data_IF_192583182651
#
_entry.id   IF_192583182651
#
_cell.length_a   1.000
_cell.length_b   1.000
_cell.length_c   1.000
_cell.angle_alpha   90.00
_cell.angle_beta   90.00
_cell.angle_gamma   90.00
#
_symmetry.space_group_name_H-M   'P 1'
#
loop_
_entity.id
_entity.type
_entity.pdbx_description
1 polymer ?
#
# COMPACT_ATOMS: atom_id res chain seq x y z
N UNK A 1 16.08 -9.60 14.83
CA UNK A 1 16.03 -8.16 14.84
C UNK A 1 14.71 -7.82 13.84
N UNK A 2 14.07 -6.71 13.85
CA UNK A 2 12.87 -6.33 13.75
C UNK A 2 13.13 -4.73 12.74
N UNK A 3 12.91 -4.91 11.43
CA UNK A 3 12.68 -3.86 11.18
C UNK A 3 11.03 -3.27 11.13
N UNK A 4 10.92 -1.91 10.94
CA UNK A 4 9.35 -1.42 11.04
C UNK A 4 9.93 -0.24 9.78
N UNK A 5 9.22 -0.74 8.71
CA UNK A 5 9.37 0.50 6.93
C UNK A 5 8.17 1.08 7.24
N UNK A 6 8.04 2.73 7.55
CA UNK A 6 6.75 3.48 7.48
C UNK A 6 6.73 4.27 6.23
N UNK A 7 7.36 4.31 4.94
CA UNK A 7 7.55 5.09 3.88
C UNK A 7 6.22 5.06 2.89
N UNK A 8 5.09 4.19 3.11
CA UNK A 8 3.96 4.10 1.89
C UNK A 8 4.16 3.51 0.96
N UNK A 9 3.25 2.79 0.01
CA UNK A 9 3.48 2.57 -1.41
C UNK A 9 3.87 3.49 -2.06
N UNK A 10 4.67 2.97 -3.12
CA UNK A 10 5.57 1.96 -3.43
C UNK A 10 6.97 2.62 -3.16
N UNK A 11 6.96 3.58 -2.86
CA UNK A 11 8.57 3.63 -2.04
C UNK A 11 9.14 2.79 -0.75
N UNK A 12 8.09 1.99 0.04
CA UNK A 12 8.57 1.54 1.17
C UNK A 12 8.84 -0.24 0.02
N UNK A 13 8.28 -0.64 -0.84
CA UNK A 13 8.54 -1.42 -1.05
C UNK A 13 10.06 -1.76 -2.19
N UNK A 14 10.40 -0.80 -2.77
CA UNK A 14 11.25 -0.13 -3.32
C UNK A 14 12.58 -0.44 -2.19
N UNK A 15 12.64 0.73 -1.40
CA UNK A 15 13.30 0.65 -0.17
C UNK A 15 13.86 -0.56 0.44
N UNK A 16 12.51 -1.48 0.83
CA UNK A 16 12.97 -3.28 1.24
C UNK A 16 13.86 -3.54 0.06
N UNK A 17 13.26 -3.66 -0.91
CA UNK A 17 14.31 -4.48 -2.17
C UNK A 17 15.39 -4.34 -1.98
N UNK A 18 15.68 -2.77 -1.90
CA UNK A 18 17.14 -2.04 -2.18
C UNK A 18 17.90 -2.90 -0.75
N UNK A 19 17.63 -2.58 0.55
CA UNK A 19 17.93 -3.20 1.76
C UNK A 19 18.18 -4.54 1.95
N UNK A 20 17.10 -5.49 1.50
CA UNK A 20 16.92 -6.73 1.66
C UNK A 20 18.50 -7.52 0.92
N UNK A 21 19.37 -7.05 0.37
CA UNK A 21 20.93 -7.75 -0.10
C UNK A 21 21.84 -7.44 0.97
N UNK A 22 21.50 -6.41 1.69
CA UNK A 22 22.32 -6.22 2.71
C UNK A 22 21.72 -6.65 4.48
N UNK A 23 20.44 -7.43 4.51
CA UNK A 23 19.93 -7.63 5.85
C UNK A 23 20.30 -9.26 5.81
N UNK A 24 21.27 -9.59 6.64
CA UNK A 24 21.45 -11.03 6.47
C UNK A 24 20.97 -11.94 7.55
N UNK A 25 20.72 -11.48 8.51
CA UNK A 25 19.46 -11.24 9.35
C UNK A 25 17.77 -10.41 9.92
N UNK A 26 16.96 -11.35 10.52
CA UNK A 26 16.07 -10.38 10.77
C UNK A 26 15.06 -9.85 9.96
N UNK A 27 13.67 -9.53 10.31
CA UNK A 27 12.32 -9.33 9.15
C UNK A 27 12.16 -7.97 9.21
N UNK A 28 11.93 -7.60 8.01
CA UNK A 28 11.46 -6.32 7.52
C UNK A 28 10.44 -6.42 7.16
N UNK A 29 9.63 -5.53 8.63
CA UNK A 29 7.83 -5.43 8.53
C UNK A 29 7.42 -4.34 7.67
N UNK A 30 6.43 -4.20 6.64
CA UNK A 30 5.87 -3.14 5.73
C UNK A 30 4.70 -2.90 6.66
N UNK A 31 4.64 -1.67 7.02
CA UNK A 31 3.80 -1.26 8.09
C UNK A 31 3.02 0.23 7.02
N UNK A 32 3.81 0.76 6.52
CA UNK A 32 2.97 2.08 5.80
C UNK A 32 2.32 2.96 6.71
N UNK A 33 1.19 3.86 6.30
CA UNK A 33 0.73 4.68 7.37
C UNK A 33 0.48 4.42 8.47
N UNK A 34 0.09 3.32 9.25
CA UNK A 34 -0.27 3.13 10.36
C UNK A 34 0.28 3.62 11.62
N UNK A 35 1.54 3.87 11.88
CA UNK A 35 2.65 4.95 12.40
C UNK A 35 2.05 6.56 12.68
N UNK A 36 1.15 6.98 10.87
CA UNK A 36 0.97 8.21 10.51
C UNK A 36 -0.38 8.20 11.22
N UNK A 37 -1.47 7.17 11.49
CA UNK A 37 -2.39 7.80 12.16
C UNK A 37 -2.33 7.25 13.32
N UNK A 38 -1.23 6.88 14.35
CA UNK A 38 -1.09 6.15 15.43
C UNK A 38 0.18 7.83 16.40
N UNK A 39 0.18 8.04 15.54
CA UNK A 39 1.64 9.76 15.85
C UNK A 39 0.40 10.55 15.69
N UNK A 40 -0.70 10.84 15.57
CA UNK A 40 -1.49 12.16 15.59
C UNK A 40 -1.88 12.97 14.98
N UNK A 41 -0.79 13.11 13.76
CA UNK A 41 -0.60 14.14 13.04
C UNK A 41 -1.54 14.29 11.53
N UNK A 42 -2.04 13.49 11.80
CA UNK A 42 -3.47 13.62 10.26
C UNK A 42 -4.59 14.58 10.58
N UNK A 43 -4.44 15.54 10.21
CA UNK A 43 -5.05 16.50 9.81
C UNK A 43 -6.42 15.94 8.76
N UNK A 44 -7.66 16.69 9.83
CA UNK A 44 -9.10 16.28 8.95
C UNK A 44 -9.17 14.54 8.57
N UNK A 45 -9.63 14.17 9.97
CA UNK A 45 -10.62 12.78 9.38
C UNK A 45 -11.62 13.19 8.99
N UNK A 46 -11.88 12.43 7.76
CA UNK A 46 -13.71 12.01 7.28
C UNK A 46 -14.40 12.14 8.12
N UNK A 47 -15.58 12.87 7.54
CA UNK A 47 -16.37 13.12 8.48
C UNK A 47 -17.29 11.62 9.04
N UNK A 48 -17.69 11.13 10.37
CA UNK A 48 -18.33 9.79 10.70
C UNK A 48 -19.21 9.29 10.03
N UNK A 49 -19.96 10.18 9.45
CA UNK A 49 -20.83 9.20 8.05
C UNK A 49 -20.10 8.32 6.90
N UNK A 50 -18.72 8.69 6.48
CA UNK A 50 -17.91 8.09 5.47
C UNK A 50 -16.80 7.18 6.03
N UNK A 51 -16.73 7.12 7.77
CA UNK A 51 -16.29 6.28 8.41
C UNK A 51 -16.73 5.34 8.39
N UNK A 52 -18.40 5.21 8.46
CA UNK A 52 -19.06 4.15 9.03
C UNK A 52 -19.56 3.30 7.54
N UNK A 53 -19.46 3.98 6.56
CA UNK A 53 -19.47 3.57 5.02
C UNK A 53 -18.44 3.37 4.50
N UNK A 54 -17.26 2.72 5.62
CA UNK A 54 -16.02 2.84 4.92
C UNK A 54 -15.09 3.14 3.56
N UNK A 55 -15.87 4.58 3.46
CA UNK A 55 -15.65 5.85 2.19
C UNK A 55 -14.65 6.43 2.46
N UNK A 56 -13.88 6.35 3.59
CA UNK A 56 -12.38 6.98 4.14
C UNK A 56 -11.49 7.12 2.77
N UNK A 57 -11.33 5.63 1.84
CA UNK A 57 -10.42 6.01 0.98
C UNK A 57 -11.00 6.61 0.11
N UNK A 58 -11.97 6.83 -0.54
CA UNK A 58 -12.53 8.00 -1.16
C UNK A 58 -12.24 8.98 -0.69
N UNK A 59 -12.41 9.72 0.16
CA UNK A 59 -12.34 10.87 0.48
C UNK A 59 -10.53 11.12 0.70
N UNK A 60 -9.85 10.00 0.84
CA UNK A 60 -8.52 10.72 0.78
C UNK A 60 -8.20 10.02 -0.74
N UNK A 61 -8.66 10.16 -1.45
CA UNK A 61 -8.22 9.52 -3.29
C UNK A 61 -8.84 11.37 -3.72
N UNK A 62 -10.12 11.68 -2.95
CA UNK A 62 -10.25 13.11 -3.37
C UNK A 62 -9.57 14.02 -2.80
N UNK A 63 -8.86 13.87 -1.71
CA UNK A 63 -7.96 15.03 -1.15
C UNK A 63 -6.59 14.88 -1.99
N UNK A 64 -6.50 13.84 -3.01
CA UNK A 64 -4.79 14.06 -3.74
C UNK A 64 -4.85 13.45 -4.90
N UNK A 65 -6.55 13.85 -5.86
CA UNK A 65 -6.77 12.57 -7.12
C UNK A 65 -5.46 12.33 -8.00
N UNK A 66 -4.81 13.32 -8.43
CA UNK A 66 -3.99 13.18 -9.76
C UNK A 66 -2.65 12.03 -9.71
N UNK A 67 -2.51 12.16 -7.88
CA UNK A 67 -1.30 10.81 -7.36
C UNK A 67 -1.75 9.72 -7.39
N UNK A 68 -3.12 9.68 -6.68
CA UNK A 68 -3.82 7.88 -6.58
C UNK A 68 -4.56 7.88 -7.78
N UNK A 69 -4.99 8.27 -8.88
CA UNK A 69 -5.78 8.10 -9.98
C UNK A 69 -4.58 7.37 -11.05
N UNK A 70 -3.77 7.73 -10.91
CA UNK A 70 -2.17 6.96 -11.58
C UNK A 70 -1.61 5.56 -11.42
N UNK A 71 -1.91 5.21 -10.03
CA UNK A 71 -1.82 4.17 -9.31
C UNK A 71 -2.69 3.37 -9.63
N UNK A 72 -3.99 3.87 -9.35
CA UNK A 72 -5.37 2.85 -9.40
C UNK A 72 -5.42 2.44 -11.11
N UNK A 73 -5.11 3.28 -11.78
CA UNK A 73 -4.82 3.22 -13.53
C UNK A 73 -4.12 1.95 -14.18
N UNK A 74 -2.80 2.19 -13.36
CA UNK A 74 -1.95 1.00 -13.52
C UNK A 74 -2.13 -0.30 -13.12
N UNK A 75 -2.48 0.06 -11.86
CA UNK A 75 -3.06 -1.58 -11.15
C UNK A 75 -3.92 -2.36 -12.11
N UNK A 76 -5.29 -1.50 -12.41
CA UNK A 76 -6.22 -2.20 -12.98
C UNK A 76 -5.59 -2.51 -14.06
N UNK A 77 -4.93 -1.75 -15.23
CA UNK A 77 -4.14 -2.64 -16.18
C UNK A 77 -3.62 -3.52 -16.10
N UNK A 78 -2.46 -3.67 -14.96
CA UNK A 78 -1.62 -4.53 -14.87
C UNK A 78 -2.40 -5.94 -14.25
N UNK A 79 -3.05 -5.94 -13.22
CA UNK A 79 -3.88 -7.25 -12.22
C UNK A 79 -4.55 -8.46 -13.06
N UNK A 80 -4.99 -8.26 -14.82
CA UNK A 80 -5.99 -9.06 -15.56
C UNK A 80 -5.03 -10.08 -15.94
N UNK A 81 -3.78 -9.30 -16.23
CA UNK A 81 -2.40 -10.15 -16.62
C UNK A 81 -1.35 -10.89 -15.53
N UNK A 82 -1.62 -10.60 -14.43
CA UNK A 82 -1.52 -11.35 -13.05
C UNK A 82 -2.54 -12.31 -12.47
N UNK A 83 -3.29 -12.18 -12.82
CA UNK A 83 -4.67 -13.12 -12.62
C UNK A 83 -4.56 -13.93 -13.38
N UNK A 84 -4.87 -13.58 -14.48
CA UNK A 84 -4.10 -14.63 -15.70
C UNK A 84 -2.99 -15.67 -15.63
N UNK A 85 -1.89 -14.64 -15.13
CA UNK A 85 -1.06 -15.69 -15.33
C UNK A 85 -0.94 -16.43 -13.48
N UNK A 86 -1.26 -16.01 -12.57
CA UNK A 86 -1.82 -17.29 -12.07
C UNK A 86 -2.56 -17.91 -11.50
N UNK A 87 -3.88 -17.38 -12.50
CA UNK A 87 -4.97 -18.94 -13.02
C UNK A 87 -4.32 -19.88 -13.55
N UNK A 88 -3.27 -19.46 -14.82
CA UNK A 88 -2.96 -20.76 -15.30
C UNK A 88 -2.12 -21.26 -14.61
N UNK A 89 -1.23 -20.59 -13.56
CA UNK A 89 0.15 -21.78 -12.65
C UNK A 89 -0.84 -22.53 -11.86
N UNK A 90 -2.26 -22.04 -11.37
CA UNK A 90 -2.97 -23.43 -10.81
C UNK A 90 -3.86 -24.46 -11.24
N UNK A 91 -3.78 -23.89 -12.41
CA UNK A 91 -4.55 -25.37 -13.33
C UNK A 91 -3.04 -26.26 -13.89
N UNK A 92 -1.97 -25.82 -13.79
CA UNK A 92 -0.95 -26.78 -14.16
C UNK A 92 -0.18 -27.70 -12.67
N UNK A 93 -0.83 -27.81 -11.80
CA UNK A 93 -0.71 -28.28 -10.82
C UNK A 93 -1.94 -29.21 -9.90
#
# INVERSE_FOLDING_TARGET
DIVWVALGAPKQEVFMSKLKPYLHRGVMIAVGAAFKFYSGMDEKRAPQWMLKAHLEFLYRIGNNPRKQIKRCAWILYTLPGLLYQEWRRKRCI
#
